data_IF_548537863729
#
_entry.id   IF_548537863729
#
_cell.length_a   1.000
_cell.length_b   1.000
_cell.length_c   1.000
_cell.angle_alpha   90.00
_cell.angle_beta   90.00
_cell.angle_gamma   90.00
#
_symmetry.space_group_name_H-M   'P 1'
#
loop_
_entity.id
_entity.type
_entity.pdbx_description
1 polymer ?
#
# COMPACT_ATOMS: atom_id res chain seq x y z
N UNK A 1 -21.23 50.20 -10.74
CA UNK A 1 -21.35 48.57 -10.65
C UNK A 1 -20.96 48.09 -11.58
N UNK A 2 -21.26 48.71 -13.47
CA UNK A 2 -21.06 47.48 -14.32
C UNK A 2 -19.28 47.80 -14.93
N UNK A 3 -18.62 48.12 -14.22
CA UNK A 3 -17.16 48.43 -14.20
C UNK A 3 -16.81 47.16 -13.42
N UNK A 4 -17.44 46.93 -12.49
CA UNK A 4 -16.93 46.34 -11.34
C UNK A 4 -17.08 44.79 -11.82
N UNK A 5 -18.41 45.13 -12.28
CA UNK A 5 -18.74 43.38 -12.87
C UNK A 5 -18.07 43.05 -14.04
N UNK A 6 -17.39 43.61 -14.85
CA UNK A 6 -16.67 43.49 -16.28
C UNK A 6 -15.18 42.89 -15.52
N UNK A 7 -14.89 43.64 -14.19
CA UNK A 7 -13.57 43.48 -14.23
C UNK A 7 -13.59 41.84 -13.10
N UNK A 8 -14.54 41.75 -12.89
CA UNK A 8 -15.00 40.21 -12.05
C UNK A 8 -14.81 38.96 -12.98
N UNK A 9 -15.82 39.64 -14.18
CA UNK A 9 -15.44 38.98 -15.15
C UNK A 9 -14.56 38.32 -16.12
N UNK A 10 -13.77 39.85 -16.39
CA UNK A 10 -12.26 39.34 -16.96
C UNK A 10 -11.40 38.90 -15.99
N UNK A 11 -11.61 38.62 -14.83
CA UNK A 11 -10.24 38.20 -13.56
C UNK A 11 -10.89 36.78 -13.56
N UNK A 12 -11.94 36.15 -13.67
CA UNK A 12 -12.85 34.87 -13.43
C UNK A 12 -12.10 34.01 -15.30
N UNK A 13 -12.31 34.89 -16.21
CA UNK A 13 -12.18 34.28 -17.54
C UNK A 13 -10.26 34.01 -17.78
N UNK A 14 -9.56 34.84 -17.19
CA UNK A 14 -8.41 35.00 -16.82
C UNK A 14 -7.93 33.77 -16.13
N UNK A 15 -8.52 33.27 -14.47
CA UNK A 15 -8.28 31.83 -13.63
C UNK A 15 -8.43 30.88 -14.79
N UNK A 16 -9.49 30.65 -15.60
CA UNK A 16 -9.75 29.99 -16.29
C UNK A 16 -8.56 29.29 -17.67
N UNK A 17 -8.06 30.51 -18.00
CA UNK A 17 -7.17 30.43 -19.05
C UNK A 17 -5.92 29.90 -18.26
N UNK A 18 -5.72 29.55 -17.39
CA UNK A 18 -4.30 29.21 -16.70
C UNK A 18 -4.67 27.92 -15.89
N UNK A 19 -6.03 27.17 -15.60
CA UNK A 19 -6.47 25.87 -15.71
C UNK A 19 -5.27 24.80 -17.03
N UNK A 20 -4.07 24.71 -16.32
CA UNK A 20 -3.19 23.61 -16.79
C UNK A 20 -3.62 22.19 -16.52
N UNK A 21 -3.81 21.83 -17.43
CA UNK A 21 -4.34 20.08 -17.53
C UNK A 21 -3.10 19.43 -17.09
N UNK A 22 -2.79 19.52 -15.36
CA UNK A 22 -1.26 18.66 -14.89
C UNK A 22 -2.06 17.20 -15.64
N UNK A 23 -1.86 16.78 -16.50
CA UNK A 23 -1.65 15.11 -17.20
C UNK A 23 -0.34 14.62 -15.83
N UNK A 24 -1.11 13.94 -14.50
CA UNK A 24 0.20 13.78 -13.77
C UNK A 24 -0.18 12.02 -14.20
N UNK A 25 1.35 11.89 -14.92
CA UNK A 25 1.81 10.35 -15.21
C UNK A 25 1.96 9.86 -13.68
N UNK A 26 1.05 9.31 -13.05
CA UNK A 26 1.26 9.01 -11.79
C UNK A 26 2.06 7.79 -12.18
N UNK A 27 3.62 7.41 -11.85
CA UNK A 27 3.53 6.27 -11.43
C UNK A 27 3.04 5.71 -9.83
N UNK A 28 2.83 4.57 -9.66
CA UNK A 28 2.23 4.09 -8.75
C UNK A 28 3.03 4.63 -6.96
N UNK A 29 3.02 5.15 -6.40
CA UNK A 29 3.81 5.64 -5.01
C UNK A 29 3.54 5.15 -4.29
N UNK A 30 4.84 3.98 -2.94
CA UNK A 30 4.28 3.52 -1.98
C UNK A 30 4.59 5.07 -0.83
N UNK A 31 3.58 4.65 0.10
CA UNK A 31 3.26 5.64 1.22
C UNK A 31 4.72 5.95 2.06
N UNK A 32 5.04 7.06 2.81
CA UNK A 32 6.30 7.00 3.51
C UNK A 32 5.81 6.28 4.56
N UNK A 33 6.76 5.94 5.71
CA UNK A 33 6.00 4.80 6.38
C UNK A 33 6.21 6.22 7.75
N UNK A 34 4.79 5.91 8.35
CA UNK A 34 4.54 7.29 9.38
C UNK A 34 5.43 7.26 10.53
N UNK A 35 4.90 6.21 11.53
CA UNK A 35 5.16 5.81 12.40
C UNK A 35 5.35 4.34 12.74
N UNK A 36 6.35 3.91 13.42
CA UNK A 36 7.29 2.42 13.11
C UNK A 36 6.90 1.69 14.56
N UNK A 37 6.77 0.57 14.55
CA UNK A 37 6.89 -0.58 15.62
C UNK A 37 7.81 -0.23 16.78
N UNK A 38 7.18 -0.04 17.88
CA UNK A 38 7.89 0.48 19.26
C UNK A 38 7.89 1.70 20.05
N UNK A 39 7.23 2.76 19.15
CA UNK A 39 6.77 3.86 19.54
C UNK A 39 5.50 3.53 20.10
N UNK A 40 4.86 4.97 21.18
CA UNK A 40 4.09 5.56 21.75
C UNK A 40 2.81 5.50 20.45
N UNK A 41 3.09 6.43 19.86
CA UNK A 41 2.16 6.92 18.58
C UNK A 41 2.06 6.03 17.35
N UNK A 42 2.62 4.82 17.58
CA UNK A 42 2.39 3.59 16.80
C UNK A 42 1.11 2.56 17.04
N UNK A 43 1.05 2.74 18.45
CA UNK A 43 -0.20 2.10 18.91
C UNK A 43 -1.61 3.11 19.05
N UNK A 44 -1.33 4.49 18.85
CA UNK A 44 -2.52 5.55 18.37
C UNK A 44 -2.94 5.18 17.43
N UNK A 45 -1.83 4.90 16.35
CA UNK A 45 -2.39 5.16 14.70
C UNK A 45 -2.66 3.74 14.53
N UNK A 46 -2.71 2.31 15.26
CA UNK A 46 -3.20 1.11 15.18
C UNK A 46 -4.44 1.41 15.66
N UNK A 47 -5.08 1.70 16.35
CA UNK A 47 -6.27 2.29 17.15
C UNK A 47 -7.28 2.98 15.86
N UNK A 48 -6.41 4.16 15.71
CA UNK A 48 -7.16 4.84 14.32
C UNK A 48 -7.38 4.36 12.74
N UNK A 49 -6.27 3.56 12.38
CA UNK A 49 -6.62 2.74 11.78
C UNK A 49 -8.01 1.50 11.80
N UNK A 50 -7.85 0.83 13.02
CA UNK A 50 -9.40 -0.18 13.23
C UNK A 50 -10.48 0.57 13.24
N UNK A 51 -10.54 1.89 13.96
CA UNK A 51 -11.90 2.52 13.66
C UNK A 51 -11.88 2.73 11.84
N UNK A 52 -11.05 3.52 11.79
CA UNK A 52 -11.30 3.93 10.05
C UNK A 52 -11.46 2.95 9.50
N UNK A 53 -11.17 1.23 9.45
CA UNK A 53 -11.47 0.44 8.96
C UNK A 53 -13.26 0.02 8.51
N UNK A 54 -14.02 0.89 9.23
CA UNK A 54 -15.33 0.85 9.45
C UNK A 54 -16.09 1.85 8.86
N UNK A 55 -15.15 2.76 8.37
CA UNK A 55 -15.70 4.13 7.39
C UNK A 55 -15.15 3.60 5.66
N UNK A 56 -14.50 2.51 5.91
CA UNK A 56 -14.23 1.26 4.44
C UNK A 56 -15.27 0.83 4.33
N UNK A 57 -16.91 1.21 3.86
CA UNK A 57 -17.53 0.25 3.33
C UNK A 57 -17.78 -0.45 2.19
N UNK A 58 -18.48 -1.12 2.07
CA UNK A 58 -18.37 -1.53 0.31
C UNK A 58 -17.64 -1.96 -0.29
N UNK A 59 -17.63 -2.67 -1.53
CA UNK A 59 -16.43 -3.22 -2.21
C UNK A 59 -15.69 -2.46 -2.70
N UNK A 60 -15.20 -1.10 -2.97
CA UNK A 60 -14.23 -0.14 -3.34
C UNK A 60 -13.37 -0.14 -1.83
N UNK A 61 -14.63 0.23 -1.36
CA UNK A 61 -14.17 0.75 0.26
C UNK A 61 -13.22 -0.20 0.87
N UNK A 62 -13.28 -1.13 0.84
CA UNK A 62 -12.63 -2.89 1.53
C UNK A 62 -11.51 -3.23 0.61
N UNK A 63 -11.65 -2.34 -0.94
CA UNK A 63 -10.80 -2.81 -1.70
C UNK A 63 -9.44 -1.62 -1.48
N UNK A 64 -9.91 -0.29 -1.62
CA UNK A 64 -9.25 0.87 -0.82
C UNK A 64 -7.91 0.35 0.46
N UNK A 65 -8.84 -0.13 1.40
CA UNK A 65 -8.58 -0.05 2.37
C UNK A 65 -7.07 -1.20 2.80
N UNK A 66 -7.50 -2.55 2.18
CA UNK A 66 -6.87 -3.55 2.04
C UNK A 66 -5.62 -3.30 1.17
N UNK A 67 -5.75 -2.54 0.13
CA UNK A 67 -4.59 -2.18 -1.25
C UNK A 67 -3.43 -1.18 0.22
N UNK A 68 -3.86 -0.04 0.60
CA UNK A 68 -3.36 0.90 1.62
C UNK A 68 -2.50 0.15 3.17
N UNK A 69 -3.53 -0.62 3.36
CA UNK A 69 -2.34 -1.50 4.49
C UNK A 69 -1.83 -2.66 3.93
N UNK A 70 -2.00 -2.90 3.30
CA UNK A 70 -0.97 -4.04 2.30
C UNK A 70 0.27 -3.20 1.61
N UNK A 71 0.74 -1.97 1.57
CA UNK A 71 1.42 -1.14 0.86
C UNK A 71 2.11 -0.29 2.41
N UNK A 72 1.47 -0.27 3.22
CA UNK A 72 1.97 0.95 4.61
C UNK A 72 2.65 -0.83 4.84
N UNK A 73 2.12 -2.02 5.41
CA UNK A 73 3.45 -2.60 6.18
C UNK A 73 4.15 -3.48 5.29
N UNK A 74 4.09 -3.36 3.96
CA UNK A 74 5.67 -3.82 2.84
C UNK A 74 6.79 -2.55 3.12
N UNK A 75 6.40 -1.22 3.27
CA UNK A 75 7.28 -0.34 3.61
C UNK A 75 7.92 -0.07 4.63
N UNK A 76 6.75 -0.61 5.98
CA UNK A 76 7.05 -1.05 7.30
C UNK A 76 8.24 -2.21 7.16
N UNK A 77 8.24 -3.36 7.23
CA UNK A 77 8.94 -4.90 6.45
C UNK A 77 10.09 -4.23 5.93
N UNK A 78 10.34 -3.16 5.07
CA UNK A 78 11.86 -2.99 4.30
C UNK A 78 12.32 -2.30 5.11
N UNK A 79 11.96 -1.10 5.81
CA UNK A 79 12.50 -0.09 6.62
C UNK A 79 12.75 -1.03 8.04
N UNK A 80 11.92 -2.07 8.36
CA UNK A 80 12.43 -2.48 9.77
C UNK A 80 13.94 -3.52 9.33
N UNK A 81 13.55 -4.33 7.94
CA UNK A 81 14.60 -4.85 7.50
C UNK A 81 15.84 -4.21 6.93
N UNK A 82 16.09 -3.00 6.86
CA UNK A 82 17.40 -1.83 6.66
C UNK A 82 17.63 -1.63 8.20
N UNK A 83 16.91 -1.86 8.97
CA UNK A 83 17.39 -1.40 10.78
C UNK A 83 17.48 -2.48 10.83
N UNK A 84 17.61 -3.81 10.72
CA UNK A 84 18.22 -5.38 10.92
C UNK A 84 16.63 -5.61 12.49
N UNK A 85 15.59 -5.38 12.21
CA UNK A 85 14.56 -5.61 13.38
C UNK A 85 14.03 -6.83 12.52
N UNK A 86 14.68 -8.32 12.37
CA UNK A 86 14.27 -8.92 11.54
C UNK A 86 12.88 -9.61 11.87
N UNK A 87 12.75 -10.19 13.14
CA UNK A 87 11.22 -10.29 13.82
C UNK A 87 10.34 -9.24 13.59
N UNK A 88 10.21 -8.06 13.40
CA UNK A 88 9.42 -7.31 13.32
C UNK A 88 8.90 -7.26 12.00
N UNK A 89 9.85 -6.81 10.97
CA UNK A 89 10.05 -7.06 9.47
C UNK A 89 9.55 -8.02 9.24
N UNK A 90 9.50 -8.92 9.71
CA UNK A 90 8.55 -10.67 9.01
C UNK A 90 7.14 -9.97 9.54
N UNK A 91 7.34 -10.28 10.82
CA UNK A 91 5.69 -9.73 10.86
C UNK A 91 4.86 -8.97 10.16
N UNK A 92 5.38 -7.73 9.85
CA UNK A 92 5.09 -6.45 9.15
C UNK A 92 4.55 -7.29 7.47
N UNK A 93 5.48 -7.86 6.85
CA UNK A 93 5.90 -8.67 5.86
C UNK A 93 4.88 -9.48 5.84
N UNK A 94 4.40 -10.06 6.59
CA UNK A 94 3.20 -11.21 6.63
C UNK A 94 1.71 -10.58 6.65
N UNK A 95 1.46 -9.33 7.34
CA UNK A 95 0.64 -8.59 7.25
C UNK A 95 0.37 -8.31 5.77
N UNK A 96 1.38 -7.36 5.36
CA UNK A 96 1.33 -7.25 3.75
C UNK A 96 0.76 -7.94 3.20
N UNK A 97 0.92 -9.36 3.30
CA UNK A 97 0.52 -10.44 2.15
C UNK A 97 -0.73 -10.69 2.40
N UNK A 98 -1.43 -10.35 3.85
CA UNK A 98 -2.73 -10.79 3.73
C UNK A 98 -3.68 -10.25 3.30
N UNK A 99 -2.77 -8.24 3.36
CA UNK A 99 -3.82 -7.16 3.15
C UNK A 99 -3.67 -7.20 1.79
N UNK A 100 -2.62 -7.61 0.82
CA UNK A 100 -2.70 -7.54 -0.62
C UNK A 100 -3.70 -8.73 -0.99
N UNK A 101 -3.69 -10.17 -0.43
CA UNK A 101 -4.64 -11.10 -0.91
C UNK A 101 -5.72 -11.23 -0.58
N UNK A 102 -6.47 -9.71 0.35
CA UNK A 102 -7.76 -9.93 0.24
C UNK A 102 -8.29 -8.63 -1.07
N UNK A 103 -7.05 -8.07 -1.53
CA UNK A 103 -7.31 -6.66 -2.67
C UNK A 103 -8.25 -7.94 -3.60
N UNK A 104 -7.98 -8.65 -4.35
CA UNK A 104 -8.46 -8.50 -5.71
C UNK A 104 -10.25 -9.80 -5.44
N UNK A 105 -10.27 -10.04 -4.21
CA UNK A 105 -11.87 -10.73 -3.88
C UNK A 105 -12.59 -9.57 -3.89
N UNK A 106 -12.80 -8.83 -3.50
CA UNK A 106 -13.48 -7.16 -3.43
C UNK A 106 -13.42 -6.49 -4.76
N UNK A 107 -12.27 -6.47 -5.70
CA UNK A 107 -12.53 -5.80 -6.83
C UNK A 107 -13.43 -7.02 -7.62
N UNK A 108 -13.56 -8.00 -7.57
CA UNK A 108 -14.18 -9.25 -8.01
C UNK A 108 -15.53 -8.95 -7.88
N UNK A 109 -16.12 -8.74 -6.71
CA UNK A 109 -17.65 -8.53 -5.59
C UNK A 109 -17.77 -7.28 -6.51
N UNK A 110 -17.13 -6.41 -6.59
CA UNK A 110 -17.48 -5.40 -6.82
C UNK A 110 -18.20 -5.34 -8.92
N UNK A 111 -17.38 -5.88 -9.87
CA UNK A 111 -17.66 -6.85 -10.63
C UNK A 111 -19.06 -7.20 -10.94
N UNK A 112 -19.50 -8.12 -10.17
CA UNK A 112 -20.29 -9.07 -9.91
C UNK A 112 -21.51 -8.20 -9.42
N UNK A 113 -21.43 -6.96 -8.58
CA UNK A 113 -22.36 -6.00 -8.20
C UNK A 113 -22.27 -5.12 -9.20
N UNK A 114 -21.73 -5.14 -10.55
CA UNK A 114 -22.33 -4.80 -12.04
C UNK A 114 -21.43 -3.16 -11.79
N UNK A 115 -20.56 -2.54 -10.66
CA UNK A 115 -19.39 -1.34 -10.90
C UNK A 115 -18.62 -1.84 -11.84
N UNK A 116 -17.97 -0.60 -12.65
CA UNK A 116 -16.77 -0.54 -13.71
C UNK A 116 -15.63 -0.56 -12.93
N UNK A 117 -14.82 -1.69 -12.71
CA UNK A 117 -13.57 -2.01 -12.23
C UNK A 117 -12.07 -1.50 -12.69
N UNK A 118 -12.64 -0.64 -14.36
CA UNK A 118 -11.08 -0.57 -14.92
C UNK A 118 -9.98 0.24 -14.63
N UNK A 119 -10.34 0.74 -13.37
CA UNK A 119 -9.36 1.86 -13.01
C UNK A 119 -8.11 1.13 -11.13
N UNK A 120 -9.83 0.63 -10.91
CA UNK A 120 -9.28 -0.22 -10.06
C UNK A 120 -8.43 -1.15 -9.80
N UNK A 121 -8.62 -1.89 -10.95
CA UNK A 121 -7.90 -3.37 -11.49
C UNK A 121 -6.19 -2.79 -12.32
N UNK A 122 -6.41 -1.30 -12.81
CA UNK A 122 -5.03 -0.86 -13.38
C UNK A 122 -4.24 -0.46 -12.16
N UNK A 123 -4.77 0.05 -11.05
CA UNK A 123 -4.13 0.73 -9.80
C UNK A 123 -4.16 -0.94 -8.98
N UNK A 124 -4.47 -1.97 -8.98
CA UNK A 124 -3.82 -3.26 -8.46
C UNK A 124 -2.44 -3.56 -9.00
N UNK A 125 -2.73 -4.12 -10.45
CA UNK A 125 -1.48 -4.45 -11.27
C UNK A 125 -0.26 -3.10 -10.63
N UNK A 126 -0.32 -1.80 -10.82
CA UNK A 126 0.65 -1.21 -11.16
C UNK A 126 1.23 -1.21 -9.16
N UNK A 127 0.19 -1.31 -8.18
CA UNK A 127 0.30 -1.83 -6.82
C UNK A 127 1.55 -2.38 -6.98
N UNK A 128 1.01 -3.93 -7.33
CA UNK A 128 1.95 -5.18 -7.83
C UNK A 128 2.95 -5.39 -8.21
N UNK A 129 3.41 -4.74 -9.24
CA UNK A 129 4.52 -4.19 -10.31
C UNK A 129 5.61 -3.28 -8.92
N UNK A 130 4.97 -2.41 -8.00
CA UNK A 130 5.65 -1.57 -7.02
C UNK A 130 6.35 -2.64 -5.85
N UNK A 131 4.84 -3.36 -5.36
CA UNK A 131 5.48 -4.85 -4.32
C UNK A 131 6.48 -5.06 -5.25
N UNK A 132 6.81 -5.65 -6.45
CA UNK A 132 7.80 -6.32 -6.94
C UNK A 132 9.21 -5.88 -7.23
N UNK A 133 8.58 -4.52 -7.10
CA UNK A 133 10.66 -3.92 -7.04
C UNK A 133 10.77 -4.08 -5.41
N UNK A 134 10.36 -3.50 -4.59
CA UNK A 134 10.89 -3.49 -3.32
C UNK A 134 10.74 -5.27 -2.93
N UNK A 135 10.26 -5.73 -2.87
CA UNK A 135 10.62 -6.97 -2.80
C UNK A 135 11.41 -8.07 -3.32
N UNK A 136 12.09 -7.65 -4.34
CA UNK A 136 13.08 -8.08 -5.76
C UNK A 136 14.22 -7.63 -4.75
N UNK A 137 14.34 -5.85 -4.30
CA UNK A 137 15.66 -5.62 -3.67
C UNK A 137 15.67 -6.51 -2.38
N UNK A 138 14.71 -6.32 -1.20
CA UNK A 138 14.96 -7.55 -0.05
C UNK A 138 15.45 -8.40 -0.51
N UNK A 139 15.18 -9.15 -1.52
CA UNK A 139 15.24 -10.60 -1.42
C UNK A 139 16.90 -10.91 -2.33
N UNK A 140 17.24 -9.78 -2.98
CA UNK A 140 18.54 -9.29 -2.80
C UNK A 140 20.03 -8.97 -1.55
N UNK A 141 18.87 -8.54 -0.98
CA UNK A 141 20.12 -7.65 0.38
C UNK A 141 19.87 -8.90 1.43
N UNK A 142 18.90 -9.37 1.55
CA UNK A 142 18.53 -10.07 3.02
C UNK A 142 19.30 -11.37 2.60
N UNK A 143 19.73 -12.30 3.94
CA UNK A 143 20.06 -13.43 3.91
C UNK A 143 19.41 -14.25 3.75
N UNK A 144 19.91 -15.73 3.49
CA UNK A 144 18.59 -16.70 2.56
C UNK A 144 17.48 -17.43 4.18
N UNK A 145 18.51 -17.75 5.16
CA UNK A 145 18.32 -18.04 6.51
C UNK A 145 18.81 -17.00 7.53
N UNK A 146 17.56 -17.13 8.74
CA UNK A 146 17.99 -15.80 9.73
C UNK A 146 17.83 -17.03 10.89
N UNK A 147 18.58 -17.18 11.88
CA UNK A 147 18.60 -17.49 13.44
C UNK A 147 18.08 -15.80 13.99
N UNK A 148 16.82 -15.84 14.49
CA UNK A 148 16.95 -14.49 15.78
C UNK A 148 17.18 -15.10 16.68
N UNK A 149 17.83 -14.73 17.96
CA UNK A 149 18.09 -14.95 19.39
C UNK A 149 18.13 -13.16 20.07
N UNK A 150 16.47 -13.23 20.99
CA UNK A 150 16.35 -12.22 21.46
C UNK A 150 17.44 -12.82 23.34
N UNK A 151 17.56 -11.25 23.76
CA UNK A 151 18.11 -11.07 24.73
C UNK A 151 17.47 -12.64 26.14
N UNK A 152 16.08 -12.28 26.47
CA UNK A 152 15.67 -13.24 27.06
C UNK A 152 14.79 -14.57 26.82
N UNK A 153 14.57 -14.88 25.67
CA UNK A 153 13.80 -15.69 25.31
C UNK A 153 14.51 -16.64 24.23
N UNK A 154 14.04 -18.00 24.08
CA UNK A 154 14.70 -19.16 22.98
C UNK A 154 14.81 -18.61 21.33
N UNK A 155 15.29 -19.17 20.67
CA UNK A 155 15.69 -18.93 19.16
C UNK A 155 14.67 -19.02 18.64
N UNK A 156 14.11 -18.51 17.58
CA UNK A 156 13.44 -18.05 16.60
C UNK A 156 14.07 -18.60 15.50
N UNK A 157 13.70 -19.69 14.57
CA UNK A 157 14.10 -19.67 13.15
C UNK A 157 13.04 -18.92 12.12
N UNK A 158 13.67 -17.84 11.45
CA UNK A 158 13.22 -16.85 10.30
C UNK A 158 13.59 -17.69 9.64
N UNK A 159 12.11 -18.12 8.54
CA UNK A 159 12.35 -18.46 7.11
C UNK A 159 11.98 -17.36 6.33
N UNK A 160 13.03 -16.03 6.50
CA UNK A 160 12.56 -15.07 5.36
C UNK A 160 12.74 -15.28 4.19
N UNK A 161 13.49 -16.17 3.68
CA UNK A 161 13.73 -16.80 2.08
C UNK A 161 12.24 -17.30 1.26
N UNK A 162 11.75 -18.08 2.59
CA UNK A 162 10.41 -18.51 2.08
C UNK A 162 9.39 -17.30 2.27
N UNK A 163 9.26 -16.61 2.78
CA UNK A 163 8.38 -15.34 2.72
C UNK A 163 8.13 -14.54 1.75
N UNK A 164 9.49 -14.12 1.53
CA UNK A 164 9.91 -13.55 0.23
C UNK A 164 9.38 -14.01 -0.97
N UNK A 165 9.53 -15.33 -1.10
CA UNK A 165 9.58 -15.92 -2.65
C UNK A 165 7.66 -15.87 -2.54
N UNK A 166 7.29 -16.46 -1.30
CA UNK A 166 5.92 -16.56 -1.14
C UNK A 166 5.06 -15.37 -1.35
N UNK A 167 5.60 -14.09 -0.91
CA UNK A 167 5.40 -12.47 -1.11
C UNK A 167 5.09 -12.13 -2.63
N UNK A 168 6.54 -12.33 -3.36
CA UNK A 168 6.72 -12.42 -4.71
C UNK A 168 5.73 -13.05 -5.56
N UNK A 169 5.69 -14.15 -5.58
CA UNK A 169 4.66 -15.25 -6.02
C UNK A 169 3.11 -14.32 -5.85
N UNK A 170 2.35 -14.42 -4.59
CA UNK A 170 1.19 -13.78 -4.43
C UNK A 170 1.19 -12.49 -5.48
N UNK A 171 2.18 -11.04 -5.54
CA UNK A 171 2.00 -10.32 -6.26
C UNK A 171 2.16 -10.59 -7.86
N UNK A 172 2.66 -11.55 -8.05
CA UNK A 172 2.82 -12.11 -9.86
C UNK A 172 1.78 -12.49 -10.16
N UNK A 173 1.34 -13.69 -8.98
CA UNK A 173 -0.42 -14.22 -9.72
C UNK A 173 -1.24 -13.01 -10.17
N UNK A 174 -1.28 -11.90 -9.33
CA UNK A 174 -2.41 -11.06 -9.25
C UNK A 174 -1.94 -9.64 -10.31
N UNK A 175 -0.67 -9.93 -10.80
CA UNK A 175 -0.27 -8.93 -12.29
C UNK A 175 -0.71 -9.41 -13.37
N UNK A 176 -0.52 -10.80 -13.21
CA UNK A 176 -0.94 -11.63 -14.34
C UNK A 176 -2.78 -11.89 -14.50
N UNK A 177 -3.68 -11.50 -13.48
CA UNK A 177 -4.70 -11.77 -14.03
C UNK A 177 -5.38 -10.34 -14.61
N UNK A 178 -6.04 -10.76 -15.78
CA UNK A 178 -7.01 -10.36 -16.41
C UNK A 178 -8.70 -10.05 -15.88
N UNK A 179 -9.17 -8.78 -15.10
CA UNK A 179 -9.78 -8.75 -14.69
C UNK A 179 -11.21 -8.48 -15.49
#
# INVERSE_FOLDING_TARGET
MRKILLLVTLLLTFFNLFAFSATADSSYVLPYPSSMPGSSFYKLGLLKEYILKYWYFGDFGQFTYNLKESDRYLVEAKTLFEYKQYLLAYQSLRKSNQYFKNTAPYLLKAKEHGKDIKDKSIILKEAGRKHLQVLNILKSELPSEFTWTPEKDSSQSLEISRLLKASIDLREKYEKVNF
#
